data_IF_756451111607
#
_entry.id   IF_756451111607
#
_cell.length_a   1.000
_cell.length_b   1.000
_cell.length_c   1.000
_cell.angle_alpha   90.00
_cell.angle_beta   90.00
_cell.angle_gamma   90.00
#
_symmetry.space_group_name_H-M   'P 1'
#
loop_
_entity.id
_entity.type
_entity.pdbx_description
1 polymer ?
#
# COMPACT_ATOMS: atom_id res chain seq x y z
N UNK A 1 -26.73 13.80 -7.41
CA UNK A 1 -26.03 14.48 -6.38
C UNK A 1 -24.87 15.12 -7.02
N UNK A 2 -23.99 16.03 -6.47
CA UNK A 2 -22.64 16.86 -7.90
C UNK A 2 -21.84 16.07 -7.27
N UNK A 3 -21.22 15.73 -8.71
CA UNK A 3 -19.73 15.02 -8.67
C UNK A 3 -18.73 16.25 -8.46
N UNK A 4 -17.71 15.82 -7.22
CA UNK A 4 -16.96 16.49 -7.05
C UNK A 4 -15.59 15.74 -7.48
N UNK A 5 -15.07 16.51 -8.49
CA UNK A 5 -14.05 16.24 -8.96
C UNK A 5 -12.81 15.95 -7.88
N UNK A 6 -11.87 14.94 -7.39
CA UNK A 6 -10.64 14.69 -6.73
C UNK A 6 -9.60 14.50 -7.36
N UNK A 7 -8.58 14.80 -7.04
CA UNK A 7 -7.35 14.83 -7.62
C UNK A 7 -6.88 13.99 -6.58
N UNK A 8 -5.73 12.60 -7.48
CA UNK A 8 -4.89 11.78 -7.37
C UNK A 8 -3.96 12.49 -7.39
N UNK A 9 -2.82 12.58 -6.26
CA UNK A 9 -1.42 12.60 -6.65
C UNK A 9 -0.75 11.50 -6.47
N UNK A 10 -0.13 11.00 -7.89
CA UNK A 10 1.06 10.07 -7.64
C UNK A 10 2.17 10.28 -7.66
N UNK A 11 3.10 9.86 -6.73
CA UNK A 11 4.34 9.77 -6.98
C UNK A 11 5.02 8.59 -7.02
N UNK A 12 5.68 8.56 -8.11
CA UNK A 12 6.65 7.45 -8.12
C UNK A 12 8.24 7.33 -7.69
N UNK A 13 8.47 6.93 -6.61
CA UNK A 13 8.97 6.69 -5.65
C UNK A 13 10.71 6.38 -6.39
N UNK A 14 10.42 5.27 -7.02
CA UNK A 14 11.65 4.74 -7.83
C UNK A 14 11.75 5.14 -9.59
N UNK A 15 10.84 6.27 -9.81
CA UNK A 15 10.61 6.78 -10.97
C UNK A 15 9.50 5.82 -12.01
N UNK A 16 9.75 4.53 -11.62
CA UNK A 16 8.71 3.47 -12.57
C UNK A 16 7.36 3.12 -11.89
N UNK A 17 6.47 3.35 -13.45
CA UNK A 17 5.08 2.76 -12.79
C UNK A 17 4.99 1.59 -12.34
N UNK A 18 6.06 0.61 -12.25
CA UNK A 18 5.77 -1.03 -11.69
C UNK A 18 6.69 -1.03 -10.31
N UNK A 19 7.20 0.24 -9.80
CA UNK A 19 8.09 -0.10 -8.82
C UNK A 19 7.32 0.56 -7.67
N UNK A 20 7.81 1.04 -6.56
CA UNK A 20 7.46 2.01 -5.09
C UNK A 20 6.98 2.95 -5.62
N UNK A 21 5.45 3.19 -5.28
CA UNK A 21 4.63 5.00 -5.53
C UNK A 21 3.69 4.86 -4.36
N UNK A 22 3.98 6.14 -3.76
CA UNK A 22 2.76 6.36 -3.35
C UNK A 22 1.95 7.69 -3.74
N UNK A 23 0.55 7.54 -3.07
CA UNK A 23 -0.65 8.27 -3.90
C UNK A 23 -1.20 8.72 -2.93
N UNK A 24 -1.44 10.36 -2.83
CA UNK A 24 -2.50 11.16 -1.66
C UNK A 24 -3.65 11.89 -2.60
N UNK A 25 -5.18 11.87 -1.82
CA UNK A 25 -6.23 12.42 -2.61
C UNK A 25 -6.35 13.73 -2.08
N UNK A 26 -6.74 15.25 -2.66
CA UNK A 26 -6.66 16.65 -2.77
C UNK A 26 -7.68 16.30 -1.55
N UNK A 27 -7.32 17.06 -0.28
CA UNK A 27 -8.28 17.28 0.93
C UNK A 27 -8.16 16.04 1.69
N UNK A 28 -7.21 15.19 1.46
CA UNK A 28 -7.85 14.00 2.33
C UNK A 28 -5.95 13.87 3.33
N UNK A 29 -6.03 13.97 4.53
CA UNK A 29 -5.18 14.00 5.29
C UNK A 29 -4.19 12.38 5.52
N UNK A 30 -4.20 11.31 4.35
CA UNK A 30 -4.04 9.96 4.22
C UNK A 30 -2.85 9.81 2.96
N UNK A 31 -2.02 9.08 3.17
CA UNK A 31 -1.29 8.57 2.54
C UNK A 31 -1.16 6.92 1.94
N UNK A 32 -1.50 6.77 1.01
CA UNK A 32 -1.23 5.20 0.36
C UNK A 32 -0.07 4.78 -0.12
N UNK A 33 0.75 4.04 0.32
CA UNK A 33 1.67 3.10 -0.45
C UNK A 33 1.76 1.92 -1.16
N UNK A 34 1.72 2.02 -2.45
CA UNK A 34 2.03 0.35 -2.84
C UNK A 34 3.43 -0.13 -2.98
N UNK A 35 4.08 -0.83 -2.58
CA UNK A 35 5.10 -1.68 -2.77
C UNK A 35 5.56 -3.19 -3.87
N UNK A 36 5.79 -3.22 -4.36
CA UNK A 36 6.06 -4.45 -4.86
C UNK A 36 6.42 -5.69 -3.85
N UNK A 37 5.87 -6.67 -4.05
CA UNK A 37 6.46 -7.94 -3.35
C UNK A 37 7.93 -8.26 -3.08
N UNK A 38 8.48 -7.90 -4.18
CA UNK A 38 10.15 -7.85 -4.53
C UNK A 38 10.72 -6.81 -3.67
N UNK A 39 10.38 -6.14 -3.53
CA UNK A 39 10.93 -4.47 -2.78
C UNK A 39 10.51 -3.98 -1.83
N UNK A 40 9.77 -4.67 -0.63
CA UNK A 40 8.89 -5.01 0.32
C UNK A 40 10.20 -5.11 1.36
N UNK A 41 11.23 -5.76 1.76
CA UNK A 41 12.17 -5.97 2.37
C UNK A 41 13.23 -4.16 2.46
N UNK A 42 13.30 -4.02 1.07
CA UNK A 42 14.27 -2.57 0.88
C UNK A 42 13.31 -1.18 1.18
N UNK A 43 11.72 -1.69 1.63
CA UNK A 43 11.10 -0.44 1.86
C UNK A 43 10.82 -0.36 3.50
N UNK A 44 11.80 -0.98 4.23
CA UNK A 44 11.50 -1.27 5.57
C UNK A 44 12.10 0.27 6.29
N UNK A 45 12.94 0.96 5.74
CA UNK A 45 13.55 2.30 6.26
C UNK A 45 12.79 3.00 5.65
N UNK A 46 11.34 3.26 5.26
CA UNK A 46 10.50 4.43 5.10
C UNK A 46 9.61 4.18 6.59
N UNK A 47 9.79 5.74 7.17
CA UNK A 47 8.68 5.75 8.13
C UNK A 47 7.18 6.14 8.42
N UNK A 48 7.00 6.10 6.75
CA UNK A 48 5.68 5.79 6.72
C UNK A 48 4.89 4.02 6.99
N UNK A 49 5.97 3.87 6.68
CA UNK A 49 5.64 1.54 6.84
C UNK A 49 5.39 1.71 8.33
N UNK A 50 6.07 2.19 9.21
CA UNK A 50 6.23 2.68 10.81
C UNK A 50 4.63 3.29 11.80
N UNK A 51 4.02 4.15 10.82
CA UNK A 51 3.06 4.80 11.12
C UNK A 51 1.65 3.29 11.70
N UNK A 52 0.80 3.84 12.17
CA UNK A 52 -0.47 2.82 12.13
C UNK A 52 -0.94 2.66 10.96
N UNK A 53 -1.75 1.99 10.29
CA UNK A 53 -2.28 1.85 9.05
C UNK A 53 -2.77 0.61 8.71
N UNK A 54 -3.67 0.48 7.74
CA UNK A 54 -3.94 -0.54 6.88
C UNK A 54 -3.26 -1.11 5.66
N UNK A 55 -3.02 -2.20 5.58
CA UNK A 55 -2.48 -3.29 4.61
C UNK A 55 -3.07 -3.91 4.05
N UNK A 56 -3.24 -3.82 2.50
CA UNK A 56 -3.75 -4.69 1.83
C UNK A 56 -3.00 -5.57 1.04
N UNK A 57 -2.78 -6.63 1.20
CA UNK A 57 -1.87 -7.78 0.70
C UNK A 57 -2.81 -8.40 -0.42
N UNK A 58 -2.21 -8.00 -1.88
CA UNK A 58 -3.28 -8.46 -2.80
C UNK A 58 -2.16 -9.75 -3.28
N UNK A 59 -3.23 -10.85 -3.22
CA UNK A 59 -2.23 -12.02 -4.01
C UNK A 59 -3.19 -13.09 -5.15
N UNK A 60 -2.42 -14.14 -6.04
CA UNK A 60 -3.63 -14.57 -6.61
C UNK A 60 -3.93 -16.12 -5.80
N UNK A 61 -4.87 -16.55 -6.11
CA UNK A 61 -4.85 -17.67 -5.24
C UNK A 61 -4.61 -18.97 -6.39
N UNK A 62 -3.88 -20.27 -5.93
CA UNK A 62 -3.50 -21.62 -6.34
C UNK A 62 -4.67 -21.83 -6.95
N UNK A 63 -5.67 -22.29 -6.65
CA UNK A 63 -6.96 -22.82 -6.95
C UNK A 63 -8.09 -22.12 -7.90
N UNK A 64 -7.77 -21.36 -8.14
CA UNK A 64 -9.26 -21.05 -9.57
C UNK A 64 -8.17 -19.66 -10.27
N UNK A 65 -7.90 -19.72 -11.64
CA UNK A 65 -6.96 -18.86 -12.48
C UNK A 65 -7.87 -17.30 -12.52
N UNK A 66 -8.44 -16.82 -12.21
CA UNK A 66 -9.21 -15.68 -12.37
C UNK A 66 -9.60 -15.31 -10.17
N UNK A 67 -8.86 -15.65 -9.52
CA UNK A 67 -9.61 -15.02 -7.83
C UNK A 67 -8.11 -13.93 -7.28
N UNK A 68 -8.35 -13.23 -7.53
CA UNK A 68 -7.83 -12.17 -6.25
C UNK A 68 -8.00 -11.92 -5.16
N UNK A 69 -7.00 -12.61 -4.35
CA UNK A 69 -7.14 -12.46 -2.84
C UNK A 69 -7.00 -11.27 -2.29
N UNK A 70 -7.21 -10.37 -1.36
CA UNK A 70 -6.89 -9.40 -0.80
C UNK A 70 -6.75 -9.42 0.74
N UNK A 71 -6.22 -9.88 1.41
CA UNK A 71 -6.00 -9.45 2.89
C UNK A 71 -5.90 -8.58 3.42
N UNK A 72 -6.20 -7.95 4.25
CA UNK A 72 -6.60 -6.78 4.99
C UNK A 72 -5.44 -6.72 6.66
N UNK A 73 -4.70 -5.98 6.75
CA UNK A 73 -3.82 -5.89 8.02
C UNK A 73 -4.46 -4.83 8.81
N UNK A 74 -4.69 -4.75 10.22
CA UNK A 74 -3.87 -3.66 10.52
C UNK A 74 -3.17 -3.89 11.34
N UNK A 75 -2.48 -2.25 11.16
CA UNK A 75 -0.88 -2.59 11.78
C UNK A 75 -1.27 -1.34 13.24
N UNK A 76 -1.04 -1.73 14.32
CA UNK A 76 -1.42 -1.00 15.50
C UNK A 76 0.22 -0.65 16.17
N UNK A 77 0.34 0.54 16.11
CA UNK A 77 2.38 0.63 16.97
C UNK A 77 2.10 1.00 17.98
N UNK A 78 2.82 -0.52 18.36
CA UNK A 78 3.97 -0.53 19.60
C UNK A 78 4.18 -1.77 19.33
N UNK A 79 5.74 -1.79 18.59
CA UNK A 79 6.25 -2.79 18.71
C UNK A 79 6.27 -5.01 17.94
N UNK A 80 5.15 -4.13 17.03
CA UNK A 80 4.71 -5.44 16.22
C UNK A 80 5.35 -5.50 14.78
N UNK A 81 6.74 -6.18 14.96
CA UNK A 81 7.09 -6.92 13.66
C UNK A 81 5.85 -7.46 12.86
N UNK A 82 5.79 -7.13 12.00
CA UNK A 82 5.24 -7.60 10.73
C UNK A 82 5.30 -8.81 10.19
N UNK A 83 5.01 -10.43 11.04
CA UNK A 83 5.70 -11.56 10.46
C UNK A 83 5.19 -11.45 8.97
N UNK A 84 6.05 -11.34 7.82
CA UNK A 84 5.32 -11.63 6.63
C UNK A 84 5.55 -13.31 6.72
N UNK A 85 4.41 -13.85 6.77
CA UNK A 85 4.22 -15.37 5.94
C UNK A 85 3.52 -14.87 4.46
#
# INVERSE_FOLDING_TARGET
>A
MKNFGKTIKIFLVDGEPNGRMTCELSNWTGKALKIPRKKIKESSDRSELENTGIYILIGKSDKSENKELASIFPKKTSGMKLWFL
#
